data_IF_831184360373
#
_entry.id   IF_831184360373
#
_cell.length_a   1.000
_cell.length_b   1.000
_cell.length_c   1.000
_cell.angle_alpha   90.00
_cell.angle_beta   90.00
_cell.angle_gamma   90.00
#
_symmetry.space_group_name_H-M   'P 1'
#
loop_
_entity.id
_entity.type
_entity.pdbx_description
1 polymer ?
#
# COMPACT_ATOMS: atom_id res chain seq x y z
N UNK A 1 8.00 -6.37 12.21
CA UNK A 1 8.33 -5.35 13.20
C UNK A 1 7.73 -3.73 13.06
N UNK A 2 6.80 -3.33 13.29
CA UNK A 2 6.80 -2.10 12.65
C UNK A 2 7.75 -0.88 13.82
N UNK A 3 9.24 -0.33 13.34
CA UNK A 3 9.88 -0.01 14.53
C UNK A 3 9.81 1.56 14.99
N UNK A 4 9.29 1.84 16.27
CA UNK A 4 9.06 2.18 17.09
C UNK A 4 9.38 3.99 16.56
N UNK A 5 10.34 3.94 16.22
CA UNK A 5 10.65 5.33 15.73
C UNK A 5 9.53 5.67 14.44
N UNK A 6 9.34 4.77 13.79
CA UNK A 6 8.48 5.28 12.45
C UNK A 6 6.68 5.73 12.97
N UNK A 7 6.52 5.69 14.46
CA UNK A 7 5.34 6.02 14.74
C UNK A 7 5.43 6.82 15.14
N UNK A 8 6.92 7.75 15.46
CA UNK A 8 7.46 9.34 16.05
C UNK A 8 6.83 9.84 15.21
N UNK A 9 6.75 9.73 13.92
CA UNK A 9 6.92 10.65 12.69
C UNK A 9 5.33 11.04 12.88
N UNK A 10 4.83 13.21 12.63
CA UNK A 10 3.79 13.02 12.33
C UNK A 10 2.75 13.27 11.58
N UNK A 11 1.89 12.42 11.18
CA UNK A 11 0.99 11.96 10.15
C UNK A 11 1.22 10.15 9.57
N UNK A 12 2.12 9.77 9.98
CA UNK A 12 2.00 8.42 9.71
C UNK A 12 0.77 7.84 10.47
N UNK A 13 0.70 7.61 11.64
CA UNK A 13 -1.09 7.20 12.16
C UNK A 13 -1.96 7.44 11.11
N UNK A 14 -2.33 8.62 10.50
CA UNK A 14 -3.28 9.06 9.89
C UNK A 14 -3.19 8.45 8.61
N UNK A 15 -2.22 8.26 8.00
CA UNK A 15 -1.52 7.39 6.77
C UNK A 15 -2.40 5.86 6.70
N UNK A 16 -1.13 5.24 7.60
CA UNK A 16 -2.23 3.97 8.20
C UNK A 16 -3.27 3.62 7.95
N UNK A 17 -4.15 4.55 8.79
CA UNK A 17 -5.53 4.88 8.77
C UNK A 17 -6.28 4.94 7.83
N UNK A 18 -5.93 5.71 6.84
CA UNK A 18 -6.50 5.95 5.19
C UNK A 18 -6.05 4.68 4.99
N UNK A 19 -4.94 3.90 4.68
CA UNK A 19 -4.06 2.63 3.88
C UNK A 19 -5.28 1.94 4.50
N UNK A 20 -5.69 1.60 6.02
CA UNK A 20 -6.13 0.13 5.89
C UNK A 20 -7.52 0.71 5.60
N UNK A 21 -8.15 1.72 5.81
CA UNK A 21 -9.96 1.76 4.90
C UNK A 21 -9.48 1.49 3.43
N UNK A 22 -8.49 2.32 2.69
CA UNK A 22 -8.21 1.30 1.20
C UNK A 22 -8.26 0.08 1.07
N UNK A 23 -7.16 -0.50 1.80
CA UNK A 23 -7.25 -1.66 1.78
C UNK A 23 -8.63 -2.68 2.50
N UNK A 24 -9.20 -2.45 3.02
CA UNK A 24 -10.78 -3.22 3.16
C UNK A 24 -11.44 -2.80 2.01
N UNK A 25 -11.36 -1.84 1.55
CA UNK A 25 -12.38 -1.60 0.42
C UNK A 25 -11.91 -2.36 -0.90
N UNK A 26 -10.57 -2.86 -0.49
CA UNK A 26 -9.76 -3.12 -2.17
C UNK A 26 -9.78 -5.21 -1.37
N UNK A 27 -10.16 -5.49 -0.80
CA UNK A 27 -10.32 -6.87 0.07
C UNK A 27 -11.38 -7.28 -0.45
N UNK A 28 -12.69 -6.31 -0.35
CA UNK A 28 -14.04 -6.36 -0.35
C UNK A 28 -13.85 -6.54 -2.18
N UNK A 29 -13.25 -5.38 -3.46
CA UNK A 29 -13.42 -6.14 -4.39
C UNK A 29 -12.54 -7.30 -4.99
N UNK A 30 -11.78 -7.81 -4.25
CA UNK A 30 -10.94 -9.01 -4.60
C UNK A 30 -12.29 -10.22 -4.19
N UNK A 31 -12.91 -9.92 -3.18
CA UNK A 31 -14.05 -11.20 -2.54
C UNK A 31 -15.01 -11.03 -3.94
N UNK A 32 -15.52 -10.02 -4.48
CA UNK A 32 -16.42 -9.36 -5.29
C UNK A 32 -15.83 -10.21 -6.76
N UNK A 33 -14.83 -10.08 -7.60
CA UNK A 33 -13.56 -10.66 -8.47
C UNK A 33 -14.46 -11.72 -8.34
N UNK A 34 -13.90 -12.56 -7.47
CA UNK A 34 -13.69 -14.31 -7.12
C UNK A 34 -15.02 -14.29 -7.61
N UNK A 35 -16.13 -13.81 -6.78
CA UNK A 35 -17.54 -14.50 -6.72
C UNK A 35 -18.01 -14.22 -7.94
N UNK A 36 -17.96 -13.29 -9.16
CA UNK A 36 -18.48 -13.02 -10.07
C UNK A 36 -17.32 -14.19 -11.32
N UNK A 37 -16.42 -14.29 -10.56
CA UNK A 37 -15.33 -15.28 -11.71
C UNK A 37 -16.33 -16.67 -11.73
N UNK A 38 -16.54 -16.91 -10.41
CA UNK A 38 -17.06 -18.28 -10.30
C UNK A 38 -18.34 -18.87 -10.39
N UNK A 39 -19.34 -17.22 -10.71
CA UNK A 39 -20.78 -17.29 -11.14
C UNK A 39 -20.54 -17.97 -13.01
N UNK A 40 -19.58 -16.68 -13.31
CA UNK A 40 -19.11 -16.84 -14.97
C UNK A 40 -18.73 -18.37 -15.18
N UNK A 41 -18.14 -19.38 -14.33
CA UNK A 41 -18.20 -20.30 -14.67
C UNK A 41 -19.06 -21.50 -14.74
N UNK A 42 -19.48 -21.43 -13.41
CA UNK A 42 -20.60 -21.71 -13.03
C UNK A 42 -21.58 -22.20 -14.16
N UNK A 43 -22.42 -20.39 -14.71
CA UNK A 43 -23.10 -20.44 -15.84
C UNK A 43 -22.68 -20.94 -17.58
N UNK A 44 -21.26 -20.72 -17.52
CA UNK A 44 -21.00 -21.56 -18.84
C UNK A 44 -21.06 -22.93 -19.04
N UNK A 45 -21.22 -23.08 -17.53
CA UNK A 45 -21.20 -25.16 -17.60
C UNK A 45 -22.87 -25.50 -17.35
N UNK A 46 -23.47 -24.77 -16.48
CA UNK A 46 -25.13 -25.09 -16.66
C UNK A 46 -25.65 -25.01 -17.74
N UNK A 47 -25.59 -23.51 -18.43
CA UNK A 47 -26.60 -23.16 -19.14
C UNK A 47 -25.88 -23.54 -20.36
N UNK A 48 -25.20 -23.86 -21.14
CA UNK A 48 -24.53 -23.73 -22.42
C UNK A 48 -24.18 -22.42 -23.58
N UNK A 49 -25.08 -21.17 -23.03
CA UNK A 49 -25.35 -20.18 -23.64
C UNK A 49 -24.42 -18.85 -22.90
N UNK A 50 -23.81 -18.72 -24.21
CA UNK A 50 -22.52 -17.52 -24.11
C UNK A 50 -23.61 -16.34 -23.04
N UNK A 51 -24.64 -15.44 -23.46
CA UNK A 51 -25.02 -14.70 -23.43
C UNK A 51 -25.19 -14.56 -22.07
N UNK A 52 -25.26 -15.89 -21.46
CA UNK A 52 -25.12 -16.02 -19.34
C UNK A 52 -24.05 -15.37 -19.28
N UNK A 53 -22.55 -15.33 -19.84
CA UNK A 53 -21.86 -14.85 -19.38
C UNK A 53 -21.16 -13.40 -19.43
N UNK A 54 -21.80 -12.74 -20.05
CA UNK A 54 -21.90 -11.51 -20.09
C UNK A 54 -22.02 -10.44 -18.86
N UNK A 55 -23.10 -10.72 -18.21
CA UNK A 55 -23.71 -10.07 -17.12
C UNK A 55 -22.38 -9.95 -16.02
N UNK A 56 -21.84 -11.60 -15.64
CA UNK A 56 -21.34 -11.88 -14.62
C UNK A 56 -19.55 -11.27 -15.14
N UNK A 57 -19.26 -11.01 -16.44
CA UNK A 57 -18.03 -10.59 -16.90
C UNK A 57 -17.88 -9.09 -17.19
N UNK A 58 -18.91 -8.42 -17.17
CA UNK A 58 -19.05 -7.22 -16.92
C UNK A 58 -19.36 -6.90 -15.76
N UNK A 59 -19.61 -7.46 -14.33
CA UNK A 59 -19.36 -7.46 -12.74
C UNK A 59 -18.18 -6.95 -12.74
N UNK A 60 -17.32 -8.44 -13.04
CA UNK A 60 -16.16 -8.60 -12.68
C UNK A 60 -14.94 -7.62 -13.64
N UNK A 61 -15.50 -7.40 -14.37
CA UNK A 61 -14.29 -6.31 -15.27
C UNK A 61 -14.83 -5.07 -14.18
N UNK A 62 -15.81 -4.50 -14.10
CA UNK A 62 -16.12 -3.59 -13.11
C UNK A 62 -15.17 -3.76 -11.87
N UNK A 63 -15.52 -4.49 -10.96
CA UNK A 63 -14.97 -4.71 -9.51
C UNK A 63 -13.22 -4.68 -9.96
N UNK A 64 -12.77 -5.25 -10.88
CA UNK A 64 -11.33 -4.99 -11.49
C UNK A 64 -10.76 -3.44 -11.69
N UNK A 65 -11.55 -2.80 -12.23
CA UNK A 65 -11.33 -1.50 -12.79
C UNK A 65 -11.35 -0.41 -10.93
N UNK A 66 -12.28 -0.79 -10.35
CA UNK A 66 -12.27 -0.74 -8.82
C UNK A 66 -11.15 -0.58 -8.33
N UNK A 67 -10.87 -1.94 -8.20
CA UNK A 67 -9.52 -2.65 -7.65
C UNK A 67 -8.30 -1.45 -7.86
N UNK A 68 -8.32 -1.56 -9.32
CA UNK A 68 -6.90 -1.46 -9.79
C UNK A 68 -7.22 0.51 -9.41
N UNK A 69 -8.17 1.49 -9.34
CA UNK A 69 -8.41 2.67 -8.96
C UNK A 69 -7.75 3.08 -7.67
N UNK A 70 -8.31 1.66 -6.64
CA UNK A 70 -8.15 2.39 -4.96
C UNK A 70 -6.59 1.41 -5.24
N UNK A 71 -5.82 1.04 -6.06
CA UNK A 71 -4.35 0.47 -5.97
C UNK A 71 -4.07 1.64 -6.11
N UNK A 72 -3.99 2.78 -7.28
CA UNK A 72 -3.64 3.81 -7.94
C UNK A 72 -3.33 4.72 -6.91
N UNK A 73 -4.86 5.29 -6.28
CA UNK A 73 -5.33 5.79 -5.00
C UNK A 73 -4.03 5.83 -3.95
N UNK A 74 -3.84 4.58 -3.35
CA UNK A 74 -3.05 4.35 -2.20
C UNK A 74 -1.67 4.30 -2.77
N UNK A 75 -1.12 4.25 -3.98
CA UNK A 75 0.06 4.39 -4.31
C UNK A 75 0.21 5.89 -3.87
N UNK A 76 -0.42 6.62 -4.70
CA UNK A 76 -0.41 8.24 -4.96
C UNK A 76 -0.38 9.17 -3.13
N UNK A 77 -1.48 8.27 -2.31
CA UNK A 77 -1.01 8.93 -0.78
C UNK A 77 -0.05 8.56 -0.47
N UNK A 78 0.29 7.34 -0.68
CA UNK A 78 2.01 7.31 -0.07
C UNK A 78 2.68 7.93 -0.54
N UNK A 79 3.41 8.17 -1.97
CA UNK A 79 4.26 8.87 -2.74
C UNK A 79 4.14 10.39 -2.04
N UNK A 80 3.21 10.79 -2.09
CA UNK A 80 3.20 12.47 -1.62
C UNK A 80 3.02 12.02 0.09
N UNK A 81 3.13 11.11 0.93
CA UNK A 81 3.69 11.53 2.43
C UNK A 81 4.64 10.97 2.35
N UNK A 82 5.44 10.56 1.55
CA UNK A 82 6.80 10.24 1.59
C UNK A 82 8.01 11.27 0.95
N UNK A 83 7.36 11.84 0.21
CA UNK A 83 8.10 13.35 -0.36
C UNK A 83 8.26 14.39 0.79
N UNK A 84 7.08 14.39 1.35
CA UNK A 84 6.60 15.32 2.28
C UNK A 84 7.54 14.84 3.33
N UNK A 85 7.48 14.09 4.34
CA UNK A 85 8.19 13.11 5.23
C UNK A 85 9.87 13.63 5.11
N UNK A 86 10.24 13.21 3.45
CA UNK A 86 11.51 13.33 3.07
C UNK A 86 11.79 14.76 3.23
N UNK A 87 11.02 15.61 2.54
CA UNK A 87 11.55 17.39 2.42
C UNK A 87 11.60 17.74 3.57
N UNK A 88 11.18 17.22 5.00
CA UNK A 88 11.31 17.67 6.39
C UNK A 88 12.24 17.25 6.77
N UNK A 89 12.93 15.87 7.22
CA UNK A 89 13.82 15.18 7.09
C UNK A 89 15.41 15.98 6.46
N UNK A 90 15.11 16.63 5.22
CA UNK A 90 16.31 16.92 4.42
C UNK A 90 16.44 18.54 5.11
N UNK A 91 15.48 19.36 5.28
CA UNK A 91 15.53 20.57 5.68
C UNK A 91 16.15 20.33 7.18
N UNK A 92 15.13 19.71 8.19
CA UNK A 92 15.92 19.42 9.44
C UNK A 92 17.82 18.89 9.40
N UNK A 93 18.19 18.07 8.49
CA UNK A 93 19.46 17.78 8.34
C UNK A 93 20.26 18.95 8.03
N UNK A 94 20.10 20.22 6.84
CA UNK A 94 20.70 21.08 6.46
C UNK A 94 20.55 21.66 7.41
N UNK A 95 19.60 21.95 8.38
CA UNK A 95 19.99 23.01 9.82
C UNK A 95 20.55 22.82 10.77
N UNK A 96 20.80 21.72 10.74
CA UNK A 96 22.04 20.97 11.90
C UNK A 96 23.24 21.52 11.23
N UNK A 97 23.57 20.75 9.75
CA UNK A 97 24.64 20.99 9.51
C UNK A 97 25.00 21.96 9.20
N UNK A 98 24.24 23.43 9.43
CA UNK A 98 24.49 24.62 9.04
C UNK A 98 24.65 25.39 10.60
N UNK A 99 24.43 24.80 11.75
CA UNK A 99 24.41 24.93 12.80
C UNK A 99 25.90 24.02 13.43
N UNK A 100 26.16 23.23 13.19
CA UNK A 100 28.03 22.48 12.86
C UNK A 100 28.81 23.21 12.74
N UNK A 101 28.77 24.36 11.82
CA UNK A 101 29.35 25.32 11.54
C UNK A 101 30.75 24.62 10.58
N UNK A 102 31.38 25.71 9.66
CA UNK A 102 32.35 25.00 8.57
C UNK A 102 33.60 23.93 8.87
N UNK A 103 33.86 24.11 10.18
CA UNK A 103 34.50 23.20 10.81
C UNK A 103 34.32 21.58 10.64
N UNK A 104 33.32 21.44 10.79
CA UNK A 104 32.53 19.25 10.17
C UNK A 104 32.59 19.65 8.93
N UNK A 105 32.50 20.45 8.43
CA UNK A 105 32.17 20.53 6.61
C UNK A 105 33.06 20.22 5.84
N UNK A 106 34.49 20.82 6.28
CA UNK A 106 36.11 20.84 5.78
C UNK A 106 36.27 19.20 6.31
N UNK A 107 36.11 18.41 7.61
CA UNK A 107 36.32 17.19 7.89
C UNK A 107 36.05 16.13 6.98
N UNK A 108 35.33 16.40 6.64
CA UNK A 108 34.10 14.86 6.08
C UNK A 108 33.92 15.36 4.69
N UNK A 109 34.04 16.53 3.83
CA UNK A 109 34.12 16.77 2.72
C UNK A 109 32.67 17.36 2.36
N UNK A 110 32.58 18.43 1.90
CA UNK A 110 31.44 19.08 0.97
C UNK A 110 30.85 18.02 0.19
N UNK A 111 31.14 17.37 -0.65
CA UNK A 111 30.87 16.03 -1.66
C UNK A 111 30.12 14.99 -0.67
N UNK A 112 30.91 14.45 0.14
CA UNK A 112 30.17 13.23 0.85
C UNK A 112 29.38 14.05 1.73
N UNK A 113 28.79 14.62 2.13
CA UNK A 113 27.78 15.28 2.82
C UNK A 113 26.74 15.56 1.76
N UNK A 114 26.46 16.07 0.57
CA UNK A 114 25.74 16.28 -0.05
C UNK A 114 25.06 14.75 -0.50
N UNK A 115 26.12 14.22 -1.49
CA UNK A 115 25.35 12.51 -1.31
C UNK A 115 24.63 11.76 -0.43
N UNK A 116 25.23 12.25 0.67
CA UNK A 116 25.14 11.26 1.68
C UNK A 116 23.26 11.96 2.14
N UNK A 117 23.11 12.82 2.25
CA UNK A 117 21.98 13.78 2.08
C UNK A 117 21.06 13.40 0.98
N UNK A 118 21.50 13.66 -0.64
CA UNK A 118 20.83 13.22 -1.81
C UNK A 118 20.27 11.85 -1.22
N UNK A 119 21.30 10.91 -1.58
CA UNK A 119 20.93 9.05 -1.73
C UNK A 119 20.47 8.29 0.13
N UNK A 120 20.47 9.10 1.06
CA UNK A 120 19.75 9.17 2.17
C UNK A 120 18.62 9.26 2.51
N UNK A 121 17.99 10.55 1.45
CA UNK A 121 17.10 11.09 1.30
C UNK A 121 16.18 9.84 0.14
N UNK A 122 16.76 9.62 -0.98
CA UNK A 122 15.88 8.53 -1.88
C UNK A 122 16.08 7.01 -1.08
N UNK A 123 16.56 6.91 -0.46
CA UNK A 123 16.22 5.75 0.24
C UNK A 123 15.36 5.58 1.57
N UNK A 124 15.24 6.44 1.77
CA UNK A 124 13.87 7.23 3.27
C UNK A 124 12.95 7.09 2.43
N UNK A 125 12.31 7.69 1.17
CA UNK A 125 11.66 7.84 0.00
C UNK A 125 11.03 6.47 -0.17
N UNK A 126 12.05 5.81 -0.75
CA UNK A 126 11.84 3.96 -1.41
C UNK A 126 11.05 3.36 0.10
N UNK A 127 11.88 3.56 0.93
CA UNK A 127 11.43 2.89 2.10
C UNK A 127 9.80 3.10 2.31
N UNK A 128 9.51 4.28 2.91
CA UNK A 128 8.10 5.07 2.91
C UNK A 128 6.90 4.41 2.10
N UNK A 129 7.50 4.12 0.64
CA UNK A 129 6.63 3.77 -0.43
C UNK A 129 6.54 2.29 -0.39
N UNK A 130 7.79 1.79 -0.25
CA UNK A 130 7.99 0.12 -0.48
C UNK A 130 7.09 -0.78 0.83
N UNK A 131 7.87 -0.26 2.25
CA UNK A 131 7.14 -0.88 3.15
C UNK A 131 6.07 -0.54 3.81
N UNK A 132 5.52 0.99 3.79
CA UNK A 132 4.38 1.03 4.69
C UNK A 132 3.32 0.41 3.49
N UNK A 133 3.43 0.73 2.86
CA UNK A 133 2.22 0.39 1.07
C UNK A 133 1.65 -1.23 1.79
N UNK A 134 2.97 -1.72 1.26
CA UNK A 134 3.05 -3.30 1.68
C UNK A 134 2.71 -3.87 2.85
N UNK A 135 3.21 -3.59 3.84
CA UNK A 135 2.82 -4.68 5.12
C UNK A 135 1.39 -4.21 5.67
N UNK A 136 0.80 -2.44 5.26
CA UNK A 136 -0.43 -2.54 5.48
C UNK A 136 -1.19 -3.50 4.93
N UNK A 137 -1.31 -3.53 3.43
CA UNK A 137 -1.83 -4.44 2.77
C UNK A 137 -1.70 -5.63 2.71
N UNK A 138 0.03 -6.48 3.05
CA UNK A 138 -0.09 -7.56 3.79
C UNK A 138 -0.86 -7.94 5.03
N UNK A 139 -0.85 -7.20 5.93
CA UNK A 139 -1.55 -7.09 7.10
C UNK A 139 -3.00 -7.57 6.86
N UNK A 140 -3.66 -6.53 6.08
CA UNK A 140 -5.11 -6.89 6.38
C UNK A 140 -5.79 -7.57 5.12
N UNK A 141 -5.29 -7.20 3.81
CA UNK A 141 -6.25 -8.21 2.30
C UNK A 141 -6.17 -9.99 3.02
N UNK A 142 -5.33 -10.57 3.68
CA UNK A 142 -5.54 -11.81 3.71
C UNK A 142 -6.46 -11.79 4.82
N UNK A 143 -6.29 -10.84 6.08
CA UNK A 143 -6.96 -11.03 7.40
C UNK A 143 -8.50 -11.45 6.76
N UNK A 144 -9.05 -10.37 5.96
CA UNK A 144 -10.43 -10.41 5.29
C UNK A 144 -10.99 -11.20 4.59
N UNK A 145 -9.90 -11.53 3.59
CA UNK A 145 -10.22 -12.65 2.99
C UNK A 145 -10.68 -13.92 3.58
N UNK A 146 -9.66 -14.35 5.03
CA UNK A 146 -9.63 -15.28 5.65
C UNK A 146 -11.23 -15.10 6.35
N UNK A 147 -11.64 -14.55 6.95
CA UNK A 147 -12.95 -14.13 7.67
C UNK A 147 -14.06 -14.17 6.52
N UNK A 148 -13.91 -13.43 5.18
CA UNK A 148 -14.82 -14.09 4.42
C UNK A 148 -15.40 -15.71 3.91
N UNK A 149 -13.68 -15.82 3.86
CA UNK A 149 -13.87 -17.69 3.48
C UNK A 149 -14.59 -18.40 4.98
N UNK A 150 -13.81 -17.78 5.90
CA UNK A 150 -14.95 -18.60 7.22
C UNK A 150 -16.49 -18.17 6.95
N UNK A 151 -17.06 -17.25 6.54
CA UNK A 151 -18.54 -16.83 6.84
C UNK A 151 -18.95 -17.73 5.15
N UNK A 152 -18.29 -17.86 4.41
CA UNK A 152 -18.99 -18.75 3.21
C UNK A 152 -19.00 -20.43 3.43
N UNK A 153 -17.80 -20.49 4.20
CA UNK A 153 -17.71 -22.10 4.35
C UNK A 153 -16.39 -22.11 5.58
N UNK A 154 -17.16 -22.56 6.38
CA UNK A 154 -16.51 -23.17 7.63
C UNK A 154 -15.12 -23.78 7.34
N UNK A 155 -15.47 -25.24 7.42
CA UNK A 155 -14.47 -26.11 7.07
C UNK A 155 -13.54 -25.80 5.92
N UNK A 156 -13.79 -24.70 4.90
CA UNK A 156 -12.72 -24.25 3.77
C UNK A 156 -12.14 -23.43 4.38
N UNK A 157 -12.35 -22.62 5.32
CA UNK A 157 -11.38 -21.12 6.59
C UNK A 157 -10.63 -21.89 7.31
N UNK A 158 -10.89 -23.52 7.38
CA UNK A 158 -9.63 -23.82 8.60
C UNK A 158 -8.45 -24.43 7.78
N UNK A 159 -8.62 -24.81 6.66
CA UNK A 159 -7.46 -25.75 5.70
C UNK A 159 -6.40 -24.98 5.16
N UNK A 160 -7.06 -23.62 5.18
CA UNK A 160 -6.33 -22.45 4.67
C UNK A 160 -5.19 -21.59 5.75
#
# INVERSE_FOLDING_TARGET
>A
MFDKQLMSIPGVKKLIAKLSCLATIQSLAIILEAYFLSVAVVNTWSLKKITALLLPMLYFFIAFVVRYSITRIESQITDRFATKATGEIKTQLLTKEFELGPRMISQIGSGHLITLALEGTDKIENYFNLIILKTVNMAIIPVILLIAIFLINFISGIIL
#
